data_IF_206640849408
#
_entry.id   IF_206640849408
#
_cell.length_a   1.000
_cell.length_b   1.000
_cell.length_c   1.000
_cell.angle_alpha   90.00
_cell.angle_beta   90.00
_cell.angle_gamma   90.00
#
_symmetry.space_group_name_H-M   'P 1'
#
loop_
_entity.id
_entity.type
_entity.pdbx_description
1 polymer ?
#
# COMPACT_ATOMS: atom_id res chain seq x y z
N UNK A 1 -19.29 13.95 -6.65
CA UNK A 1 -18.44 13.00 -6.07
C UNK A 1 -18.49 12.18 -7.78
N UNK A 2 -16.86 12.59 -7.77
CA UNK A 2 -16.52 11.49 -9.12
C UNK A 2 -16.61 10.47 -9.67
N UNK A 3 -16.90 9.96 -11.18
CA UNK A 3 -17.77 8.60 -11.27
C UNK A 3 -16.75 8.11 -12.19
N UNK A 4 -15.28 8.30 -12.27
CA UNK A 4 -13.76 8.13 -12.11
C UNK A 4 -12.79 8.36 -11.38
N UNK A 5 -11.79 7.43 -11.71
CA UNK A 5 -10.33 7.82 -10.99
C UNK A 5 -9.07 7.62 -12.09
N UNK A 6 -7.96 8.28 -11.69
CA UNK A 6 -7.40 8.20 -13.07
C UNK A 6 -6.57 6.76 -12.63
N UNK A 7 -6.17 5.84 -13.22
CA UNK A 7 -5.54 4.85 -13.30
C UNK A 7 -4.53 4.72 -13.66
N UNK A 8 -3.66 3.92 -13.23
CA UNK A 8 -2.31 3.29 -13.71
C UNK A 8 -2.34 2.31 -15.04
N UNK A 9 -2.58 1.48 -13.97
CA UNK A 9 -2.99 -0.11 -14.15
C UNK A 9 -3.94 -0.81 -12.96
N UNK A 10 -4.94 -1.70 -13.49
CA UNK A 10 -5.34 -2.83 -12.52
C UNK A 10 -4.41 -4.32 -13.28
N UNK A 11 -4.31 -5.42 -12.49
CA UNK A 11 -4.06 -6.55 -12.74
C UNK A 11 -4.31 -7.54 -11.43
N UNK A 12 -4.84 -8.78 -11.82
CA UNK A 12 -4.51 -10.01 -10.98
C UNK A 12 -3.40 -10.52 -10.60
N UNK A 13 -2.78 -10.68 -9.39
CA UNK A 13 -1.20 -11.43 -9.30
C UNK A 13 -1.10 -11.58 -7.45
N UNK A 14 -0.24 -12.04 -7.34
CA UNK A 14 0.24 -12.06 -5.70
C UNK A 14 0.64 -10.52 -4.80
N UNK A 15 -0.19 -10.47 -3.77
CA UNK A 15 0.74 -9.28 -3.05
C UNK A 15 1.89 -9.99 -2.87
N UNK A 16 2.81 -9.24 -2.66
CA UNK A 16 4.07 -9.40 -2.77
C UNK A 16 4.95 -8.99 -1.09
N UNK A 17 4.04 -7.83 -0.53
CA UNK A 17 4.97 -7.65 0.54
C UNK A 17 4.09 -7.24 1.64
N UNK A 18 4.13 -7.37 2.49
CA UNK A 18 3.49 -7.35 3.86
C UNK A 18 3.10 -9.01 4.84
N UNK A 19 2.30 -8.65 5.53
CA UNK A 19 1.45 -9.72 6.38
C UNK A 19 0.90 -10.76 5.26
N UNK A 20 0.30 -10.23 3.95
CA UNK A 20 -0.32 -10.82 3.00
C UNK A 20 0.56 -11.27 1.80
N UNK A 21 1.44 -11.03 1.71
CA UNK A 21 2.91 -11.83 0.69
C UNK A 21 2.24 -12.82 0.58
N UNK A 22 2.13 -13.48 -0.55
CA UNK A 22 2.27 -14.53 -1.36
C UNK A 22 0.69 -14.83 -1.42
N UNK A 23 -0.26 -13.79 -0.93
CA UNK A 23 -1.52 -14.00 -1.68
C UNK A 23 -2.47 -13.56 -2.53
N UNK A 24 -3.11 -14.45 -3.37
CA UNK A 24 -3.84 -13.95 -4.61
C UNK A 24 -4.76 -12.32 -4.41
N UNK A 25 -4.48 -12.01 -5.32
CA UNK A 25 -5.17 -10.07 -5.08
C UNK A 25 -5.50 -9.46 -6.52
N UNK A 26 -6.09 -9.13 -6.48
CA UNK A 26 -6.67 -7.88 -7.47
C UNK A 26 -5.82 -6.30 -7.06
N UNK A 27 -5.10 -5.75 -8.00
CA UNK A 27 -4.66 -4.54 -7.72
C UNK A 27 -5.59 -3.58 -8.43
N UNK A 28 -5.47 -2.15 -7.87
CA UNK A 28 -5.76 -1.25 -8.49
C UNK A 28 -5.26 -0.17 -7.78
N UNK A 29 -4.35 -0.05 -9.02
CA UNK A 29 -3.29 1.02 -9.34
C UNK A 29 -3.49 2.70 -9.59
N UNK A 30 -3.67 3.67 -8.82
CA UNK A 30 -4.45 4.69 -9.08
C UNK A 30 -3.23 5.40 -9.51
N UNK A 31 -3.28 6.77 -10.29
CA UNK A 31 -2.18 7.89 -10.21
C UNK A 31 -2.52 9.03 -9.70
N UNK A 32 -1.20 9.66 -9.31
CA UNK A 32 -1.55 11.14 -8.92
C UNK A 32 -0.84 10.78 -7.37
N UNK A 33 0.54 11.34 -7.04
CA UNK A 33 0.74 11.29 -5.76
C UNK A 33 1.98 12.77 -5.56
N UNK A 34 1.42 13.44 -4.55
CA UNK A 34 2.69 14.51 -4.33
C UNK A 34 3.44 14.37 -3.30
N UNK A 35 3.94 13.14 -2.41
CA UNK A 35 4.21 12.91 -1.49
C UNK A 35 5.51 12.93 -1.77
N UNK A 36 6.21 13.18 -2.42
CA UNK A 36 7.83 13.31 -3.37
C UNK A 36 9.24 12.51 -2.60
N UNK A 37 8.65 11.31 -2.68
CA UNK A 37 9.64 10.57 -2.11
C UNK A 37 10.71 10.28 -3.32
N UNK A 38 12.32 10.44 -2.79
CA UNK A 38 13.25 10.45 -3.86
C UNK A 38 13.37 8.63 -4.15
N UNK A 39 12.95 8.10 -3.39
CA UNK A 39 13.75 6.38 -3.75
C UNK A 39 12.28 5.49 -4.70
N UNK A 40 11.05 6.56 -4.37
CA UNK A 40 9.73 5.87 -5.20
C UNK A 40 10.00 4.89 -6.51
N UNK A 41 9.82 3.53 -6.74
CA UNK A 41 10.27 2.83 -7.37
C UNK A 41 9.34 3.03 -8.79
N UNK A 42 7.86 3.69 -8.30
CA UNK A 42 7.01 3.98 -9.25
C UNK A 42 6.27 5.17 -9.64
N UNK A 43 7.72 5.77 -9.66
CA UNK A 43 7.65 7.73 -10.08
C UNK A 43 6.74 7.93 -11.70
N UNK A 44 6.18 6.91 -12.11
CA UNK A 44 5.60 7.20 -13.36
C UNK A 44 4.35 7.08 -13.04
N UNK A 45 3.60 7.35 -11.92
CA UNK A 45 2.15 7.20 -11.50
C UNK A 45 1.94 8.63 -10.47
N UNK A 46 3.05 9.32 -10.61
CA UNK A 46 3.29 10.71 -10.01
C UNK A 46 2.23 11.94 -10.59
N UNK A 47 2.17 11.89 -12.22
CA UNK A 47 1.46 12.99 -12.72
C UNK A 47 0.22 12.42 -12.68
N UNK A 48 -0.86 12.57 -12.40
CA UNK A 48 -2.66 12.58 -12.22
C UNK A 48 -2.78 12.75 -13.68
N UNK A 49 -2.44 13.68 -14.43
CA UNK A 49 -3.47 14.09 -15.67
C UNK A 49 -2.37 12.78 -16.69
N UNK A 50 -1.49 12.50 -16.21
CA UNK A 50 -0.31 11.34 -17.39
C UNK A 50 -1.53 9.69 -17.93
N UNK A 51 -2.58 9.74 -17.07
CA UNK A 51 -3.24 8.38 -17.02
C UNK A 51 -5.05 8.38 -17.26
N UNK A 52 -5.20 7.80 -17.97
CA UNK A 52 -6.62 7.65 -18.45
C UNK A 52 -7.06 7.70 -16.99
N UNK A 53 -8.43 8.49 -17.33
CA UNK A 53 -9.65 8.08 -15.69
C UNK A 53 -10.42 7.13 -16.48
N UNK A 54 -10.78 5.92 -15.48
CA UNK A 54 -11.30 4.98 -15.69
C UNK A 54 -12.67 5.02 -14.92
N UNK A 55 -14.25 4.68 -15.03
CA UNK A 55 -14.94 4.58 -14.28
C UNK A 55 -15.03 3.25 -13.16
N UNK A 56 -15.44 3.91 -12.21
CA UNK A 56 -15.66 3.33 -10.84
C UNK A 56 -16.41 1.88 -11.10
N UNK A 57 -17.19 1.93 -11.68
CA UNK A 57 -17.92 0.78 -12.46
C UNK A 57 -17.34 -0.16 -12.95
N UNK A 58 -16.79 -0.27 -13.84
CA UNK A 58 -15.54 -0.71 -14.86
C UNK A 58 -14.47 -1.27 -13.97
N UNK A 59 -14.13 -0.97 -13.54
CA UNK A 59 -12.79 -1.08 -12.00
C UNK A 59 -13.37 -2.47 -10.88
N UNK A 60 -14.83 -1.76 -10.51
CA UNK A 60 -15.39 -3.11 -9.90
C UNK A 60 -16.20 -4.30 -10.48
N UNK A 61 -16.21 -4.27 -12.12
CA UNK A 61 -16.49 -5.62 -12.55
C UNK A 61 -15.20 -6.18 -13.09
N UNK A 62 -14.12 -5.10 -13.42
CA UNK A 62 -12.52 -6.33 -13.47
C UNK A 62 -12.02 -7.11 -12.10
N UNK A 63 -12.62 -6.06 -10.71
CA UNK A 63 -12.92 -6.59 -9.42
C UNK A 63 -13.45 -8.08 -9.36
N UNK A 64 -14.57 -8.15 -9.96
CA UNK A 64 -15.20 -9.07 -9.55
C UNK A 64 -14.87 -10.09 -10.57
N UNK A 65 -14.38 -10.27 -11.88
CA UNK A 65 -13.90 -11.18 -12.88
C UNK A 65 -12.50 -12.04 -12.01
N UNK A 66 -11.97 -10.63 -11.49
CA UNK A 66 -11.08 -11.41 -10.22
C UNK A 66 -11.03 -12.33 -9.54
N UNK A 67 -12.21 -12.08 -8.61
CA UNK A 67 -12.84 -12.88 -7.67
C UNK A 67 -13.27 -13.93 -7.84
N UNK A 68 -14.00 -13.69 -9.50
CA UNK A 68 -13.90 -15.27 -9.62
C UNK A 68 -13.39 -16.24 -9.84
N UNK A 69 -11.83 -15.35 -10.55
CA UNK A 69 -10.60 -16.46 -10.77
C UNK A 69 -9.63 -16.60 -9.88
N UNK A 70 -10.01 -16.58 -8.37
CA UNK A 70 -9.49 -16.74 -7.48
C UNK A 70 -8.64 -15.28 -6.59
N UNK A 71 -8.89 -14.26 -7.14
CA UNK A 71 -8.66 -12.75 -6.12
C UNK A 71 -9.03 -12.98 -4.61
N UNK A 72 -8.05 -13.01 -3.64
CA UNK A 72 -8.85 -13.04 -2.22
C UNK A 72 -9.61 -11.77 -1.21
N UNK A 73 -8.67 -11.09 -2.34
CA UNK A 73 -8.88 -9.23 -1.76
C UNK A 73 -8.98 -8.46 -3.13
N UNK A 74 -9.29 -7.31 -2.59
CA UNK A 74 -8.58 -6.09 -3.59
C UNK A 74 -7.36 -5.21 -3.40
N UNK A 75 -6.71 -4.70 -3.61
CA UNK A 75 -5.25 -4.07 -3.29
C UNK A 75 -5.58 -2.58 -4.05
N UNK A 76 -6.38 -1.40 -3.13
CA UNK A 76 -5.92 0.14 -3.57
C UNK A 76 -4.84 0.67 -3.32
N UNK A 77 -4.16 0.97 -4.23
CA UNK A 77 -2.82 1.39 -4.10
C UNK A 77 -2.06 2.56 -5.37
N UNK A 78 -0.99 3.48 -5.04
CA UNK A 78 -0.80 4.01 -6.28
C UNK A 78 -1.15 5.19 -6.56
N UNK A 79 -0.16 6.14 -7.20
CA UNK A 79 0.44 7.29 -6.35
C UNK A 79 -0.12 7.12 -5.05
N UNK A 80 -0.38 8.25 -4.24
CA UNK A 80 -1.27 8.49 -3.08
C UNK A 80 -2.28 7.49 -3.31
N UNK A 81 -3.09 6.69 -3.04
CA UNK A 81 -4.63 6.23 -3.02
C UNK A 81 -6.13 7.36 -2.33
N UNK A 82 -4.60 7.62 -1.16
CA UNK A 82 -6.18 8.82 0.10
C UNK A 82 -5.69 10.26 -0.69
N UNK A 83 -4.95 10.58 -1.74
CA UNK A 83 -5.11 11.76 -2.50
C UNK A 83 -6.50 12.12 -3.08
N UNK A 84 -7.39 10.81 -3.52
CA UNK A 84 -8.59 10.64 -3.80
C UNK A 84 -9.42 10.12 -2.92
N UNK A 85 -10.93 10.84 -2.94
CA UNK A 85 -11.60 9.85 -1.68
C UNK A 85 -12.45 8.70 -2.51
N UNK A 86 -12.20 7.19 -1.91
CA UNK A 86 -12.45 6.35 -2.26
C UNK A 86 -14.01 5.09 -1.86
N UNK A 87 -14.47 6.41 -1.28
CA UNK A 87 -16.25 5.97 -1.14
C UNK A 87 -17.00 5.20 -1.71
N UNK A 88 -16.88 5.86 -3.24
CA UNK A 88 -17.63 5.45 -4.50
C UNK A 88 -16.69 4.34 -4.79
N UNK A 89 -15.78 4.29 -5.06
CA UNK A 89 -15.32 2.78 -5.17
C UNK A 89 -15.13 1.80 -4.70
N UNK A 90 -14.93 2.00 -3.14
CA UNK A 90 -15.36 0.56 -1.91
C UNK A 90 -16.49 0.60 -2.09
N UNK A 91 -17.89 1.25 -2.23
CA UNK A 91 -19.37 0.83 -1.64
C UNK A 91 -19.49 -0.05 -3.23
N UNK A 92 -19.32 0.66 -4.74
CA UNK A 92 -18.98 0.06 -5.89
C UNK A 92 -18.25 -2.02 -5.80
N UNK A 93 -17.50 -1.64 -5.29
CA UNK A 93 -16.46 -2.89 -4.97
C UNK A 93 -17.09 -4.20 -3.84
N UNK A 94 -17.43 -3.45 -2.95
CA UNK A 94 -18.67 -4.35 -1.68
C UNK A 94 -19.66 -4.61 -2.43
N UNK A 95 -20.47 -3.72 -3.25
CA UNK A 95 -22.04 -4.26 -4.42
C UNK A 95 -21.20 -5.28 -5.17
N UNK A 96 -20.13 -5.22 -5.67
CA UNK A 96 -20.27 -6.41 -6.97
C UNK A 96 -18.86 -7.55 -6.40
N UNK A 97 -17.85 -7.23 -6.33
CA UNK A 97 -16.88 -8.13 -6.09
C UNK A 97 -16.75 -9.00 -4.73
N UNK A 98 -17.33 -8.34 -3.63
CA UNK A 98 -17.72 -8.52 -2.61
C UNK A 98 -16.46 -9.72 -1.78
N UNK A 99 -15.04 -9.33 -2.15
CA UNK A 99 -14.24 -9.25 -1.14
C UNK A 99 -13.65 -8.28 -0.41
N UNK A 100 -12.67 -8.63 0.53
CA UNK A 100 -12.13 -7.58 1.24
C UNK A 100 -11.40 -6.45 0.49
N UNK A 101 -11.32 -5.29 1.13
CA UNK A 101 -10.86 -3.82 0.53
C UNK A 101 -9.53 -4.02 1.03
N UNK A 102 -8.20 -3.69 0.29
CA UNK A 102 -7.22 -3.50 1.29
C UNK A 102 -6.80 -2.16 0.87
N UNK A 103 -5.85 -1.16 1.25
CA UNK A 103 -5.42 -0.05 1.12
C UNK A 103 -3.96 -0.17 1.47
N UNK A 104 -2.95 0.39 0.60
CA UNK A 104 -1.49 0.96 0.68
C UNK A 104 -1.33 2.13 0.13
N UNK A 105 -1.06 2.95 1.80
CA UNK A 105 -0.84 4.11 1.72
C UNK A 105 0.08 4.53 2.42
N UNK A 106 0.83 5.78 2.56
CA UNK A 106 1.49 6.64 2.88
C UNK A 106 0.73 7.60 4.06
N UNK A 107 -0.13 7.71 4.34
CA UNK A 107 -1.25 8.12 5.60
C UNK A 107 -0.89 9.74 5.66
N UNK A 108 -0.96 10.24 4.16
CA UNK A 108 -0.55 11.76 4.59
C UNK A 108 -1.94 12.54 4.50
N UNK A 109 -3.13 11.90 4.15
CA UNK A 109 -4.30 12.11 4.11
C UNK A 109 -5.32 11.29 4.70
N UNK A 110 -6.44 11.74 5.32
CA UNK A 110 -7.40 11.43 5.59
C UNK A 110 -8.13 9.83 5.22
N UNK A 111 -8.32 9.25 5.62
CA UNK A 111 -9.20 7.55 5.45
C UNK A 111 -10.47 8.17 4.67
N UNK A 112 -10.49 7.32 3.60
CA UNK A 112 -11.99 7.01 2.95
C UNK A 112 -12.00 5.72 2.54
N UNK A 113 -13.05 5.35 2.18
CA UNK A 113 -13.62 3.80 1.86
C UNK A 113 -13.58 3.17 2.57
N UNK A 114 -13.46 3.42 3.41
CA UNK A 114 -13.20 2.25 4.90
C UNK A 114 -13.09 0.86 4.77
N UNK A 115 -11.43 0.47 4.24
CA UNK A 115 -10.67 -0.36 3.91
C UNK A 115 -11.14 -1.87 4.68
N UNK A 116 -11.18 -2.85 4.52
CA UNK A 116 -10.95 -3.62 5.63
C UNK A 116 -8.86 -3.89 5.93
N UNK A 117 -8.15 -3.63 5.18
CA UNK A 117 -7.39 -3.94 5.81
C UNK A 117 -6.33 -2.47 5.29
N UNK A 118 -5.51 -1.95 6.09
CA UNK A 118 -4.80 -0.65 6.14
C UNK A 118 -3.18 -1.07 6.34
N UNK A 119 -2.37 -1.07 5.41
CA UNK A 119 -0.99 -1.15 5.32
C UNK A 119 -0.49 0.82 5.16
N UNK A 120 0.08 0.74 6.14
CA UNK A 120 1.07 2.33 6.33
C UNK A 120 2.16 1.99 5.78
N UNK A 121 2.51 3.09 4.87
CA UNK A 121 4.26 2.86 4.44
C UNK A 121 4.48 4.71 5.05
N UNK A 122 4.55 4.80 6.01
CA UNK A 122 5.06 6.19 6.91
C UNK A 122 6.20 6.88 5.94
N UNK A 123 6.12 8.25 5.23
CA UNK A 123 7.48 8.66 5.14
C UNK A 123 7.90 9.70 5.89
N UNK A 124 8.89 9.43 6.04
CA UNK A 124 9.87 10.90 7.23
C UNK A 124 9.43 12.33 6.94
N UNK A 125 9.75 12.71 5.34
CA UNK A 125 9.40 14.27 5.12
C UNK A 125 7.84 14.55 4.97
N UNK A 126 7.19 13.58 4.98
CA UNK A 126 5.86 13.66 5.03
C UNK A 126 4.90 12.88 6.01
N UNK A 127 4.91 13.08 7.12
CA UNK A 127 4.11 12.18 8.23
C UNK A 127 3.00 11.93 8.34
N UNK A 128 2.40 10.70 8.20
CA UNK A 128 1.14 10.39 8.38
C UNK A 128 0.01 11.00 9.52
N UNK A 129 -0.95 11.43 9.29
CA UNK A 129 -2.29 11.79 10.08
C UNK A 129 -2.61 10.81 11.38
N UNK A 130 -2.60 11.47 12.36
CA UNK A 130 -3.20 10.77 13.71
C UNK A 130 -4.01 9.52 13.26
N UNK A 131 -4.94 9.81 12.76
CA UNK A 131 -5.40 8.92 12.02
C UNK A 131 -5.47 8.04 11.96
N UNK A 132 -4.80 7.99 10.56
CA UNK A 132 -4.01 6.89 9.39
C UNK A 132 -3.40 5.85 10.69
N UNK A 133 -2.42 6.45 11.40
CA UNK A 133 -1.59 5.72 12.16
C UNK A 133 -2.39 4.73 13.54
N UNK A 134 -3.74 5.36 13.79
CA UNK A 134 -4.24 4.96 14.97
C UNK A 134 -5.18 3.19 14.52
N UNK A 135 -5.72 3.65 13.19
CA UNK A 135 -6.40 2.64 12.20
C UNK A 135 -5.42 1.55 11.35
N UNK A 136 -3.76 2.28 11.57
CA UNK A 136 -3.41 1.20 10.51
C UNK A 136 -3.54 -0.86 11.15
N UNK A 137 -3.57 -1.34 10.76
CA UNK A 137 -3.71 -2.84 10.75
C UNK A 137 -2.32 -3.27 10.69
N UNK A 138 -1.23 -2.49 9.55
CA UNK A 138 0.20 -2.95 9.45
C UNK A 138 0.98 -1.95 9.02
N UNK A 139 1.66 -1.70 10.18
CA UNK A 139 2.96 -0.59 9.72
C UNK A 139 3.95 -1.40 9.30
N UNK A 140 4.22 -0.50 7.50
CA UNK A 140 5.18 -0.89 7.01
C UNK A 140 6.43 0.19 6.22
N UNK A 141 7.46 -0.09 7.30
CA UNK A 141 8.80 1.13 6.94
C UNK A 141 9.73 0.68 6.19
N UNK A 142 10.03 1.43 5.13
CA UNK A 142 10.81 1.33 4.35
C UNK A 142 12.45 1.42 4.75
N UNK A 143 13.36 0.86 4.72
CA UNK A 143 14.88 1.20 5.21
C UNK A 143 15.66 1.43 4.53
N UNK A 144 16.32 2.47 4.10
CA UNK A 144 17.61 2.40 2.92
C UNK A 144 18.61 3.13 3.83
N UNK A 145 18.74 3.85 5.58
CA UNK A 145 19.48 4.25 5.85
C UNK A 145 18.98 4.29 7.64
N UNK A 146 20.20 4.50 8.53
CA UNK A 146 19.87 3.89 9.94
C UNK A 146 18.88 4.88 10.81
N UNK A 147 19.14 5.92 10.38
CA UNK A 147 17.53 6.94 10.36
C UNK A 147 16.24 6.92 10.01
N UNK A 148 15.65 5.83 9.25
CA UNK A 148 14.82 5.20 9.32
C UNK A 148 14.51 4.27 10.35
N UNK A 149 15.08 3.40 10.89
CA UNK A 149 14.91 2.40 12.16
C UNK A 149 14.51 3.56 13.38
N UNK A 150 15.10 4.66 13.35
CA UNK A 150 14.71 5.34 14.75
C UNK A 150 13.12 6.11 14.17
N UNK A 151 13.08 6.10 13.11
CA UNK A 151 11.81 7.10 12.54
C UNK A 151 10.64 5.87 12.72
N UNK A 152 11.14 4.44 12.45
CA UNK A 152 9.99 3.32 12.76
C UNK A 152 10.07 2.87 13.97
N UNK A 153 10.69 2.98 14.90
CA UNK A 153 10.46 2.99 16.63
C UNK A 153 9.65 4.13 16.83
N UNK A 154 9.48 5.19 16.37
CA UNK A 154 8.55 6.36 16.90
C UNK A 154 6.99 6.19 16.60
N UNK A 155 7.18 5.50 15.14
CA UNK A 155 5.79 5.59 14.07
C UNK A 155 5.41 4.26 15.35
N UNK A 156 5.79 3.14 15.28
CA UNK A 156 5.56 2.17 16.03
C UNK A 156 4.76 2.17 17.11
N UNK A 157 5.43 3.14 17.86
CA UNK A 157 4.84 3.46 19.74
C UNK A 157 3.93 4.03 19.48
N UNK A 158 3.32 4.76 18.46
CA UNK A 158 2.12 5.39 18.18
C UNK A 158 1.07 4.47 17.79
N UNK A 159 1.17 3.55 16.67
CA UNK A 159 0.57 1.92 16.56
C UNK A 159 0.96 1.13 17.24
N UNK A 160 0.59 0.68 18.41
CA UNK A 160 1.04 -0.56 18.76
C UNK A 160 0.11 -1.85 18.79
N UNK A 161 -1.20 -1.42 18.33
CA UNK A 161 -2.17 -2.41 17.09
C UNK A 161 -1.51 -2.74 16.16
N UNK A 162 -0.92 -2.35 15.51
CA UNK A 162 -0.65 -2.58 14.07
C UNK A 162 0.56 -3.74 13.92
N UNK A 163 0.62 -4.79 13.31
CA UNK A 163 1.91 -5.33 12.69
C UNK A 163 3.18 -4.22 12.28
N UNK A 164 4.07 -4.69 12.82
CA UNK A 164 4.99 -3.60 12.63
C UNK A 164 6.20 -4.41 11.83
N UNK A 165 6.26 -3.99 10.64
CA UNK A 165 7.04 -4.61 9.57
C UNK A 165 7.90 -3.43 9.21
N UNK A 166 9.82 -3.86 9.08
CA UNK A 166 10.47 -3.25 8.34
C UNK A 166 10.54 -3.93 6.60
N UNK A 167 10.67 -3.13 5.95
CA UNK A 167 10.91 -3.61 4.78
C UNK A 167 12.46 -2.92 3.96
N UNK A 168 13.63 -3.73 3.41
CA UNK A 168 14.75 -3.30 2.82
C UNK A 168 13.80 -2.19 1.67
N UNK A 169 14.48 -0.58 1.61
CA UNK A 169 14.43 -0.52 -0.22
C UNK A 169 14.57 -0.90 -1.28
N UNK A 170 14.22 -1.43 -2.57
CA UNK A 170 14.85 -2.00 -3.59
C UNK A 170 16.06 -2.00 -4.00
N UNK A 171 17.12 -3.21 -4.16
CA UNK A 171 18.39 -2.94 -4.69
C UNK A 171 19.06 -2.03 -3.46
N UNK A 172 18.78 -1.90 -1.81
CA UNK A 172 19.32 -1.37 -0.90
C UNK A 172 20.23 -2.01 -0.08
N UNK A 173 21.37 -2.89 -0.13
CA UNK A 173 22.24 -3.17 0.74
C UNK A 173 22.19 -3.12 1.92
N UNK A 174 22.52 -1.83 2.04
CA UNK A 174 22.59 -1.38 3.29
C UNK A 174 21.08 -1.38 4.21
N UNK A 175 20.23 -1.23 3.53
CA UNK A 175 18.94 -1.25 4.51
C UNK A 175 18.47 -2.96 4.38
N UNK A 176 19.11 -3.51 3.49
CA UNK A 176 18.39 -5.12 4.09
C UNK A 176 19.32 -5.57 5.18
N UNK A 177 20.71 -4.77 5.28
CA UNK A 177 21.12 -5.64 6.23
C UNK A 177 20.61 -4.92 8.04
N UNK A 178 20.75 -3.49 7.73
CA UNK A 178 19.94 -3.15 9.05
C UNK A 178 18.51 -3.42 9.32
N UNK A 179 18.11 -3.65 7.92
CA UNK A 179 16.09 -4.11 8.35
C UNK A 179 16.56 -6.20 9.27
N UNK A 180 17.37 -7.03 8.40
CA UNK A 180 17.44 -7.70 8.87
C UNK A 180 18.07 -8.15 10.53
N UNK A 181 19.06 -6.81 10.79
CA UNK A 181 19.83 -6.81 12.03
C UNK A 181 18.98 -6.49 12.99
N UNK A 182 17.74 -5.49 13.04
CA UNK A 182 16.92 -5.25 13.69
C UNK A 182 15.71 -6.21 13.81
N UNK A 183 15.60 -6.92 12.77
CA UNK A 183 13.97 -7.50 13.37
C UNK A 183 15.32 -8.92 13.80
N UNK A 184 16.11 -9.32 13.72
CA UNK A 184 16.91 -10.27 14.46
C UNK A 184 16.96 -9.83 15.85
N UNK A 185 17.11 -9.13 16.52
CA UNK A 185 17.18 -8.60 17.76
C UNK A 185 16.19 -8.00 18.62
N UNK A 186 14.79 -7.68 17.63
CA UNK A 186 13.60 -7.18 18.26
C UNK A 186 12.18 -8.07 17.26
N UNK A 187 12.27 -8.96 18.24
CA UNK A 187 10.64 -9.61 18.02
C UNK A 187 9.78 -9.31 17.88
N UNK A 188 9.45 -7.84 18.14
CA UNK A 188 8.16 -7.41 18.10
C UNK A 188 8.05 -6.54 16.34
N UNK A 189 9.66 -6.88 15.54
CA UNK A 189 9.43 -6.53 14.19
C UNK A 189 9.40 -7.82 13.49
N UNK A 190 8.90 -7.60 12.36
CA UNK A 190 9.01 -8.45 11.08
C UNK A 190 9.44 -8.16 9.85
N UNK A 191 10.34 -8.90 8.84
CA UNK A 191 11.11 -8.24 7.59
C UNK A 191 9.72 -8.59 6.48
N UNK A 192 9.38 -7.40 5.81
CA UNK A 192 8.73 -7.40 4.82
C UNK A 192 9.67 -7.55 3.32
N UNK A 193 9.22 -8.70 2.83
CA UNK A 193 10.71 -8.69 1.41
C UNK A 193 9.55 -8.45 0.32
N UNK A 194 9.84 -7.34 -1.22
CA UNK A 194 9.44 -7.12 -1.77
C UNK A 194 9.43 -8.37 -2.99
N UNK A 195 8.71 -9.56 -2.24
CA UNK A 195 8.62 -10.94 -3.30
C UNK A 195 8.22 -10.87 -4.20
N UNK A 196 7.60 -10.26 -4.98
CA UNK A 196 7.37 -10.03 -6.37
C UNK A 196 8.01 -9.63 -7.23
N UNK A 197 9.25 -8.67 -7.00
CA UNK A 197 10.41 -8.54 -7.71
C UNK A 197 11.45 -9.58 -8.35
N UNK A 198 10.96 -10.64 -7.21
CA UNK A 198 12.16 -12.13 -7.02
C UNK A 198 11.27 -12.89 -7.89
N UNK A 199 10.21 -12.87 -8.15
CA UNK A 199 9.37 -13.93 -8.93
C UNK A 199 9.12 -13.38 -9.91
N UNK A 200 9.08 -12.33 -10.71
CA UNK A 200 8.92 -11.63 -11.82
C UNK A 200 7.50 -11.48 -12.03
N UNK A 201 6.99 -11.28 -10.89
CA UNK A 201 5.22 -10.82 -11.13
C UNK A 201 5.28 -9.65 -10.95
N UNK A 202 3.90 -8.87 -11.22
CA UNK A 202 3.63 -7.38 -11.56
C UNK A 202 2.86 -7.57 -9.73
#
# INVERSE_FOLDING_TARGET
MTDSLPVVETFHSLQGEGIHAGRSAFFIRLAGCNVGCSWCDTKHSWPPDSHPKRLVMDLATEATDAAETGAAFVVITGGEPLHHNLDRLAAALRTTAKIPIHIETSGVDSLSGAPDWITLSPKRHRPPTPEVVKACHELKVVVHEPADLLFAEVVAAQAPQAHWLLQPGWDCEEGLQLAIGKVRQDQRWRLSMQSHKWLGLR
#
